data_IF_806992951953
#
_entry.id   IF_806992951953
#
_cell.length_a   1.000
_cell.length_b   1.000
_cell.length_c   1.000
_cell.angle_alpha   90.00
_cell.angle_beta   90.00
_cell.angle_gamma   90.00
#
_symmetry.space_group_name_H-M   'P 1'
#
loop_
_entity.id
_entity.type
_entity.pdbx_description
1 polymer ?
#
# COMPACT_ATOMS: atom_id res chain seq x y z
N UNK A 1 -36.36 -3.34 -24.89
CA UNK A 1 -35.75 -1.94 -24.05
C UNK A 1 -35.74 -2.02 -22.55
N UNK A 2 -36.50 -2.92 -22.23
CA UNK A 2 -36.88 -4.20 -20.58
C UNK A 2 -36.10 -4.63 -20.31
N UNK A 3 -34.74 -5.40 -20.47
CA UNK A 3 -34.08 -6.31 -20.44
C UNK A 3 -32.74 -5.27 -19.75
N UNK A 4 -32.66 -4.24 -20.27
CA UNK A 4 -31.29 -3.33 -20.10
C UNK A 4 -31.52 -3.45 -18.18
N UNK A 5 -33.00 -3.03 -17.79
CA UNK A 5 -32.73 -2.82 -16.16
C UNK A 5 -32.56 -4.17 -15.48
N UNK A 6 -32.92 -4.98 -15.68
CA UNK A 6 -32.35 -6.66 -15.52
C UNK A 6 -31.23 -6.54 -15.15
N UNK A 7 -30.45 -6.26 -16.33
CA UNK A 7 -29.09 -7.09 -15.91
C UNK A 7 -28.34 -5.85 -15.56
N UNK A 8 -28.93 -4.60 -15.15
CA UNK A 8 -27.96 -3.28 -14.91
C UNK A 8 -27.42 -4.21 -13.46
N UNK A 9 -28.57 -4.81 -12.82
CA UNK A 9 -28.56 -4.83 -11.44
C UNK A 9 -27.16 -5.99 -11.22
N UNK A 10 -27.45 -6.75 -11.88
CA UNK A 10 -26.55 -8.11 -11.73
C UNK A 10 -24.79 -7.63 -12.10
N UNK A 11 -25.00 -6.83 -13.38
CA UNK A 11 -23.89 -5.95 -14.07
C UNK A 11 -22.92 -5.46 -12.79
N UNK A 12 -24.12 -4.18 -11.69
CA UNK A 12 -23.30 -3.56 -10.83
C UNK A 12 -23.08 -4.49 -9.56
N UNK A 13 -23.54 -5.57 -9.58
CA UNK A 13 -23.11 -6.48 -8.13
C UNK A 13 -21.79 -7.40 -8.74
N UNK A 14 -21.31 -7.43 -9.87
CA UNK A 14 -19.94 -8.11 -10.48
C UNK A 14 -19.14 -7.23 -10.54
N UNK A 15 -19.56 -5.93 -11.71
CA UNK A 15 -18.82 -4.42 -12.10
C UNK A 15 -18.06 -3.46 -10.87
N UNK A 16 -19.73 -3.73 -9.77
CA UNK A 16 -18.96 -2.39 -9.37
C UNK A 16 -20.18 -1.44 -10.04
N UNK A 17 -20.15 -0.18 -9.34
CA UNK A 17 -20.91 1.27 -9.63
C UNK A 17 -20.70 1.06 -11.54
N UNK A 18 -22.20 1.33 -11.84
CA UNK A 18 -21.97 1.42 -13.93
C UNK A 18 -20.70 2.86 -14.09
N UNK A 19 -21.00 4.02 -13.66
CA UNK A 19 -19.78 4.82 -14.22
C UNK A 19 -18.08 4.25 -14.15
N UNK A 20 -18.30 2.86 -13.82
CA UNK A 20 -16.36 2.32 -13.44
C UNK A 20 -15.95 1.69 -14.58
N UNK A 21 -17.33 1.35 -14.71
CA UNK A 21 -17.40 0.33 -16.55
C UNK A 21 -17.53 0.73 -17.52
N UNK A 22 -18.78 1.67 -17.53
CA UNK A 22 -19.42 2.35 -18.72
C UNK A 22 -18.26 3.06 -19.44
N UNK A 23 -17.16 3.32 -18.93
CA UNK A 23 -16.41 4.78 -20.00
C UNK A 23 -15.08 3.96 -19.73
N UNK A 24 -14.41 4.28 -20.91
CA UNK A 24 -13.02 3.91 -20.81
C UNK A 24 -11.99 4.47 -19.69
N UNK A 25 -10.91 3.95 -19.02
CA UNK A 25 -10.03 4.15 -17.72
C UNK A 25 -9.20 5.16 -18.63
N UNK A 26 -8.78 5.47 -19.58
CA UNK A 26 -8.15 6.28 -20.35
C UNK A 26 -9.15 7.73 -19.99
N UNK A 27 -10.07 8.13 -20.76
CA UNK A 27 -11.15 8.67 -20.88
C UNK A 27 -11.30 9.59 -19.76
N UNK A 28 -11.46 8.55 -18.28
CA UNK A 28 -11.73 8.77 -16.68
C UNK A 28 -10.62 9.69 -16.57
N UNK A 29 -9.25 9.27 -16.58
CA UNK A 29 -7.89 10.03 -16.45
C UNK A 29 -8.01 10.97 -17.15
N UNK A 30 -8.33 11.22 -18.25
CA UNK A 30 -8.25 12.46 -18.91
C UNK A 30 -9.17 13.36 -18.12
N UNK A 31 -10.23 13.13 -17.85
CA UNK A 31 -11.28 13.84 -16.99
C UNK A 31 -10.64 14.23 -15.72
N UNK A 32 -9.72 13.29 -14.76
CA UNK A 32 -9.09 13.93 -14.28
C UNK A 32 -8.04 15.15 -14.06
N UNK A 33 -7.28 15.11 -15.63
CA UNK A 33 -6.07 15.73 -15.68
C UNK A 33 -6.76 17.17 -16.27
N UNK A 34 -8.13 17.35 -16.66
CA UNK A 34 -9.02 18.37 -17.25
C UNK A 34 -9.00 19.12 -16.17
N UNK A 35 -8.92 18.98 -14.72
CA UNK A 35 -9.68 19.72 -13.86
C UNK A 35 -7.94 20.35 -13.02
N UNK A 36 -6.82 19.87 -13.43
CA UNK A 36 -5.41 20.08 -13.47
C UNK A 36 -5.33 21.32 -14.34
N UNK A 37 -5.91 21.61 -15.61
CA UNK A 37 -5.23 22.97 -16.36
C UNK A 37 -5.96 23.78 -16.03
N UNK A 38 -5.59 24.77 -15.51
CA UNK A 38 -5.35 26.00 -14.84
C UNK A 38 -4.82 27.05 -15.38
N UNK A 39 -3.41 26.53 -16.32
CA UNK A 39 -3.18 27.62 -17.34
C UNK A 39 -3.23 26.94 -18.99
N UNK A 40 -4.35 27.26 -19.26
CA UNK A 40 -4.42 26.88 -20.52
C UNK A 40 -3.60 27.43 -21.96
N UNK A 41 -2.37 28.17 -21.48
CA UNK A 41 -0.93 28.52 -22.01
C UNK A 41 -0.18 27.28 -22.06
N UNK A 42 0.29 26.73 -20.66
CA UNK A 42 0.72 25.47 -20.47
C UNK A 42 0.07 24.38 -19.44
N UNK A 43 -0.12 23.67 -20.65
CA UNK A 43 -1.27 23.25 -19.82
C UNK A 43 -0.86 21.54 -19.44
N UNK A 44 0.52 21.05 -20.01
CA UNK A 44 1.43 20.06 -19.50
C UNK A 44 2.09 20.83 -17.76
N UNK A 45 2.37 21.86 -18.07
CA UNK A 45 3.08 22.40 -16.71
C UNK A 45 1.91 22.58 -15.52
N UNK A 46 0.85 22.74 -15.98
CA UNK A 46 -0.18 23.05 -15.09
C UNK A 46 -0.96 22.12 -14.52
N UNK A 47 -0.67 20.70 -15.09
CA UNK A 47 -0.74 19.60 -14.91
C UNK A 47 -0.21 18.50 -13.91
N UNK A 48 1.19 18.93 -14.25
CA UNK A 48 2.12 18.50 -13.31
C UNK A 48 2.19 19.22 -11.66
N UNK A 49 2.08 20.48 -11.96
CA UNK A 49 1.74 21.14 -10.52
C UNK A 49 0.68 21.02 -10.10
N UNK A 50 -0.44 20.80 -10.41
CA UNK A 50 -1.67 20.61 -10.14
C UNK A 50 -1.62 19.10 -9.24
N UNK A 51 -1.11 18.00 -9.91
CA UNK A 51 -0.71 16.54 -9.46
C UNK A 51 0.04 17.08 -8.09
N UNK A 52 1.34 17.33 -8.82
CA UNK A 52 2.32 17.75 -7.39
C UNK A 52 2.14 18.21 -6.42
N UNK A 53 0.86 19.61 -6.22
CA UNK A 53 0.10 19.98 -4.94
C UNK A 53 -0.59 19.30 -4.06
N UNK A 54 -1.21 18.07 -5.32
CA UNK A 54 -2.09 17.08 -4.37
C UNK A 54 -1.51 16.06 -3.79
N UNK A 55 -0.30 15.66 -4.37
CA UNK A 55 0.28 14.52 -3.66
C UNK A 55 1.39 14.98 -2.26
N UNK A 56 1.60 16.36 -2.33
CA UNK A 56 2.15 17.10 -0.92
C UNK A 56 0.96 17.53 -0.14
N UNK A 57 -0.08 18.19 -0.71
CA UNK A 57 -1.22 17.96 0.61
C UNK A 57 -2.06 16.83 0.82
N UNK A 58 -2.26 15.48 0.57
CA UNK A 58 -1.94 14.41 0.94
C UNK A 58 -1.05 13.59 2.21
N UNK A 59 0.32 13.92 1.64
CA UNK A 59 1.20 13.82 2.54
C UNK A 59 1.23 14.45 3.85
N UNK A 60 0.92 15.74 4.12
CA UNK A 60 0.87 16.63 5.15
C UNK A 60 -0.46 15.77 5.61
N UNK A 61 -1.77 15.28 4.86
CA UNK A 61 -2.72 14.97 5.85
C UNK A 61 -2.73 13.81 6.19
N UNK A 62 -1.60 12.68 5.53
CA UNK A 62 -1.26 11.66 6.25
C UNK A 62 -0.35 11.63 7.47
N UNK A 63 0.58 12.33 7.23
CA UNK A 63 1.56 12.67 8.11
C UNK A 63 1.26 13.63 9.65
N UNK A 64 0.15 14.58 9.61
CA UNK A 64 -0.10 15.14 10.85
C UNK A 64 -1.63 14.93 11.15
N UNK A 65 -1.61 14.39 12.76
CA UNK A 65 -3.11 14.12 12.78
C UNK A 65 -3.98 15.31 12.69
N UNK A 66 -5.39 14.78 12.30
CA UNK A 66 -6.17 16.08 12.53
C UNK A 66 -5.78 16.69 11.91
N UNK A 67 -5.08 16.81 10.68
CA UNK A 67 -5.45 18.13 9.52
C UNK A 67 -6.31 17.48 7.97
N UNK A 68 -7.22 18.83 8.04
CA UNK A 68 -8.70 18.79 7.36
C UNK A 68 -7.92 18.97 5.69
N UNK A 69 -7.92 18.24 4.79
CA UNK A 69 -8.14 18.03 3.49
C UNK A 69 -8.63 19.34 2.51
N UNK A 70 -7.62 20.61 2.57
CA UNK A 70 -8.33 21.43 2.16
C UNK A 70 -8.14 21.87 0.47
N UNK A 71 -8.78 22.17 -0.38
CA UNK A 71 -8.38 22.02 -1.86
C UNK A 71 -7.75 21.01 -2.57
N UNK A 72 -8.40 19.76 -1.84
CA UNK A 72 -8.25 18.23 -3.38
C UNK A 72 -9.91 18.29 -3.68
N UNK A 73 -9.68 17.76 -4.55
CA UNK A 73 -11.11 17.71 -5.22
C UNK A 73 -11.62 16.14 -4.55
N UNK A 74 -12.61 16.33 -3.88
CA UNK A 74 -13.12 15.25 -2.54
C UNK A 74 -14.16 14.82 -3.57
N UNK A 75 -13.58 13.04 -4.01
CA UNK A 75 -14.78 12.71 -4.82
C UNK A 75 -15.74 12.42 -4.17
N UNK A 76 -17.30 12.46 -4.88
CA UNK A 76 -18.51 12.23 -4.53
C UNK A 76 -18.60 11.19 -3.99
N UNK A 77 -17.83 10.08 -4.11
CA UNK A 77 -18.05 8.58 -3.67
C UNK A 77 -16.60 8.87 -2.36
N UNK A 78 -16.11 9.35 -2.02
CA UNK A 78 -15.10 9.50 -1.09
C UNK A 78 -15.96 8.91 0.77
N UNK A 79 -15.68 7.75 1.48
CA UNK A 79 -16.99 7.36 2.06
C UNK A 79 -17.95 6.68 1.85
N UNK A 80 -17.99 6.33 0.72
CA UNK A 80 -19.18 5.38 -0.08
C UNK A 80 -18.52 4.20 -0.57
N UNK A 81 -17.40 3.86 -1.08
CA UNK A 81 -16.93 2.81 -1.46
C UNK A 81 -15.79 1.87 -0.59
N UNK A 82 -16.41 2.72 0.63
CA UNK A 82 -16.33 1.71 1.79
C UNK A 82 -16.59 0.06 2.01
N UNK A 83 -16.29 -0.95 1.49
CA UNK A 83 -16.71 -1.98 1.58
C UNK A 83 -15.52 -3.08 0.60
N UNK A 84 -15.70 -4.46 0.59
CA UNK A 84 -14.86 -5.12 0.50
C UNK A 84 -13.92 -5.61 -0.70
N UNK A 85 -14.88 -4.61 -2.05
CA UNK A 85 -14.59 -5.17 -3.14
C UNK A 85 -14.96 -3.99 -4.20
N UNK A 86 -13.60 -3.19 -4.39
CA UNK A 86 -13.73 -1.76 -5.16
C UNK A 86 -12.28 -1.70 -5.36
N UNK A 87 -12.10 -2.23 -6.91
CA UNK A 87 -10.93 -1.57 -7.50
C UNK A 87 -10.42 -0.22 -7.40
N UNK A 88 -9.54 -0.38 -6.62
CA UNK A 88 -8.70 1.95 -6.27
C UNK A 88 -8.84 1.62 -5.21
N UNK A 89 -7.94 0.57 -4.82
CA UNK A 89 -7.89 0.91 -3.09
C UNK A 89 -6.93 2.03 -2.81
N UNK A 90 -7.67 3.15 -1.93
CA UNK A 90 -6.69 4.02 -1.37
C UNK A 90 -5.79 3.23 -0.41
N UNK A 91 -4.33 3.24 -1.12
CA UNK A 91 -3.42 2.65 -0.29
C UNK A 91 -3.54 3.29 0.84
N UNK A 92 -4.25 2.97 2.09
CA UNK A 92 -3.96 3.29 3.43
C UNK A 92 -2.46 2.80 3.67
N UNK A 93 -1.46 4.07 3.48
CA UNK A 93 -0.01 3.85 4.00
C UNK A 93 -0.70 3.29 5.68
N UNK A 94 -1.07 2.83 6.02
CA UNK A 94 -1.09 2.22 7.45
C UNK A 94 0.08 2.30 8.29
N UNK A 95 0.19 3.03 9.10
CA UNK A 95 1.56 3.57 10.13
C UNK A 95 1.17 3.03 10.96
N UNK A 96 0.85 1.34 11.26
CA UNK A 96 0.25 0.56 11.97
C UNK A 96 1.93 -0.18 12.07
N UNK A 97 2.10 -0.29 13.46
CA UNK A 97 3.59 -1.11 14.03
C UNK A 97 3.52 -2.29 12.92
N UNK A 98 2.87 -3.08 13.03
CA UNK A 98 2.34 -4.48 11.86
C UNK A 98 2.47 -4.09 10.96
N UNK A 99 1.96 -3.23 10.05
CA UNK A 99 1.97 -3.40 8.93
C UNK A 99 3.71 -2.78 8.82
N UNK A 100 4.20 -1.98 8.96
CA UNK A 100 5.59 -1.34 8.99
C UNK A 100 6.69 -2.83 9.04
N UNK A 101 6.34 -3.34 10.22
CA UNK A 101 7.07 -4.94 10.29
C UNK A 101 6.86 -6.16 9.54
N UNK A 102 5.60 -6.14 8.50
CA UNK A 102 5.74 -6.65 7.53
C UNK A 102 6.88 -6.37 6.47
N UNK A 103 6.15 -4.82 6.21
CA UNK A 103 7.15 -4.54 5.17
C UNK A 103 8.95 -4.74 4.91
N UNK A 104 9.12 -4.12 6.32
CA UNK A 104 10.91 -4.97 6.72
C UNK A 104 10.80 -6.06 6.75
N UNK A 105 9.81 -6.92 7.19
CA UNK A 105 10.17 -8.45 6.97
C UNK A 105 10.59 -8.51 5.23
N UNK A 106 9.61 -8.21 4.59
CA UNK A 106 8.96 -8.57 3.06
C UNK A 106 10.76 -8.24 2.20
N UNK A 107 11.22 -7.06 2.72
CA UNK A 107 12.24 -6.72 2.51
C UNK A 107 13.50 -7.40 2.45
N UNK A 108 13.47 -8.13 3.34
CA UNK A 108 14.61 -8.52 4.35
C UNK A 108 15.06 -10.03 3.06
N UNK A 109 13.75 -10.17 3.32
CA UNK A 109 13.33 -11.58 2.92
C UNK A 109 13.62 -11.88 1.45
N UNK A 110 13.58 -10.42 0.52
CA UNK A 110 13.98 -10.61 -0.91
C UNK A 110 15.85 -10.84 -0.98
N UNK A 111 16.38 -10.24 0.13
CA UNK A 111 17.65 -10.26 -0.12
C UNK A 111 18.42 -11.22 0.01
N UNK A 112 19.46 -11.51 -0.86
CA UNK A 112 20.23 -12.92 -1.12
C UNK A 112 21.16 -13.03 0.38
N UNK A 113 21.65 -11.61 0.79
CA UNK A 113 22.45 -11.78 1.93
C UNK A 113 22.07 -12.27 3.31
N UNK A 114 20.52 -12.26 3.35
CA UNK A 114 20.05 -12.38 4.52
C UNK A 114 19.81 -13.67 4.91
N UNK A 115 19.50 -14.47 3.71
CA UNK A 115 19.28 -15.97 3.60
C UNK A 115 20.27 -16.80 4.29
N UNK A 116 21.26 -16.83 5.08
CA UNK A 116 21.83 -18.00 5.90
C UNK A 116 21.18 -17.34 7.48
N UNK A 117 21.07 -15.80 7.32
CA UNK A 117 20.54 -15.56 8.60
C UNK A 117 19.12 -15.93 8.90
N UNK A 118 18.39 -15.97 7.98
CA UNK A 118 16.87 -16.80 7.93
C UNK A 118 16.92 -18.24 8.97
N UNK A 119 17.98 -19.03 8.15
CA UNK A 119 18.19 -20.76 8.39
C UNK A 119 18.62 -20.96 10.04
N UNK A 120 19.58 -19.31 10.50
CA UNK A 120 20.03 -19.52 12.10
C UNK A 120 19.12 -19.33 12.39
N UNK A 121 18.13 -18.18 12.68
CA UNK A 121 17.24 -17.93 13.18
C UNK A 121 15.80 -18.95 13.57
N UNK A 122 15.64 -19.43 12.12
CA UNK A 122 14.56 -21.01 12.36
C UNK A 122 15.24 -21.75 13.06
N UNK A 123 16.31 -22.09 13.02
CA UNK A 123 16.92 -23.27 13.45
C UNK A 123 17.38 -22.95 15.38
N UNK A 124 17.58 -21.63 15.24
CA UNK A 124 17.14 -21.09 16.71
C UNK A 124 16.05 -21.18 17.41
N UNK A 125 15.26 -20.67 16.96
CA UNK A 125 13.91 -21.02 17.31
C UNK A 125 13.49 -22.55 17.62
N UNK A 126 14.06 -23.21 16.56
CA UNK A 126 13.83 -24.84 16.86
C UNK A 126 14.47 -25.38 18.03
N UNK A 127 15.53 -24.65 18.20
CA UNK A 127 16.19 -25.63 19.60
C UNK A 127 15.64 -24.85 20.85
N UNK A 128 15.21 -23.97 21.13
CA UNK A 128 14.37 -22.98 22.36
C UNK A 128 12.97 -23.44 22.16
N UNK A 129 12.33 -24.06 21.24
CA UNK A 129 10.54 -24.92 21.29
C UNK A 129 10.96 -25.61 20.54
N UNK A 130 11.15 -26.94 20.82
CA UNK A 130 11.01 -28.43 20.22
C UNK A 130 9.96 -28.79 20.87
N UNK A 131 8.97 -28.17 21.14
CA UNK A 131 7.27 -28.67 21.48
C UNK A 131 6.64 -27.88 20.09
N UNK A 132 6.96 -26.78 19.39
CA UNK A 132 5.79 -26.07 19.06
C UNK A 132 6.08 -26.54 17.60
N UNK A 133 4.96 -26.47 16.43
CA UNK A 133 4.96 -26.80 15.49
C UNK A 133 5.81 -25.89 14.21
N UNK A 134 6.37 -26.59 12.96
CA UNK A 134 7.10 -25.16 12.12
C UNK A 134 6.04 -24.13 12.01
N UNK A 135 4.51 -24.43 11.41
CA UNK A 135 3.78 -23.40 11.22
C UNK A 135 3.84 -22.32 12.23
N UNK A 136 3.66 -22.36 14.24
CA UNK A 136 4.46 -21.57 14.89
C UNK A 136 5.91 -20.94 15.02
N UNK A 137 6.36 -21.89 13.91
CA UNK A 137 8.58 -21.18 13.93
C UNK A 137 8.00 -20.39 13.21
N UNK A 138 7.31 -20.45 11.88
CA UNK A 138 7.19 -19.87 10.39
C UNK A 138 6.61 -18.20 11.14
N UNK A 139 5.57 -18.25 11.95
CA UNK A 139 4.90 -16.97 12.51
C UNK A 139 5.81 -16.34 13.68
N UNK A 140 6.50 -17.22 14.59
CA UNK A 140 7.87 -16.33 15.40
C UNK A 140 8.63 -15.82 14.67
N UNK A 141 9.12 -16.35 13.71
CA UNK A 141 10.34 -16.15 12.77
C UNK A 141 9.93 -14.31 12.20
N UNK A 142 8.64 -14.31 11.53
CA UNK A 142 8.45 -13.10 10.94
C UNK A 142 7.71 -12.50 11.86
N UNK A 143 7.83 -12.42 13.23
CA UNK A 143 7.81 -11.34 14.22
C UNK A 143 8.42 -11.28 14.57
N UNK A 144 9.97 -12.04 15.06
CA UNK A 144 10.68 -11.57 16.11
C UNK A 144 12.14 -11.27 15.15
N UNK A 145 12.13 -11.87 13.62
CA UNK A 145 13.37 -11.64 13.15
C UNK A 145 14.24 -10.56 12.58
N UNK A 146 13.35 -9.55 12.59
CA UNK A 146 13.87 -7.42 12.21
C UNK A 146 14.47 -7.04 13.47
N UNK A 147 14.17 -7.97 14.51
CA UNK A 147 14.81 -7.15 15.82
C UNK A 147 16.13 -7.98 16.45
N UNK A 148 16.01 -9.24 16.30
CA UNK A 148 16.85 -10.50 16.04
C UNK A 148 17.79 -10.06 15.07
N UNK A 149 17.57 -9.61 13.80
CA UNK A 149 18.85 -9.78 13.12
C UNK A 149 19.64 -8.24 13.62
N UNK A 150 19.01 -7.28 14.06
CA UNK A 150 19.88 -5.87 14.37
C UNK A 150 20.23 -6.54 15.51
N UNK A 151 19.73 -6.94 16.60
CA UNK A 151 21.05 -7.02 17.82
C UNK A 151 21.68 -7.80 17.32
N UNK A 152 21.96 -9.23 16.89
CA UNK A 152 22.98 -9.89 16.27
C UNK A 152 23.75 -8.90 15.25
N UNK A 153 23.45 -8.60 14.52
CA UNK A 153 24.52 -6.93 13.82
C UNK A 153 25.42 -5.90 14.72
N UNK A 154 24.63 -5.68 15.46
CA UNK A 154 25.28 -5.03 16.44
C UNK A 154 26.16 -5.48 17.47
N UNK A 155 25.94 -6.93 17.77
CA UNK A 155 27.12 -7.75 18.16
C UNK A 155 28.52 -8.28 17.47
N UNK A 156 28.39 -7.82 15.75
CA UNK A 156 29.67 -8.50 14.81
C UNK A 156 30.35 -7.00 14.39
N UNK A 157 31.42 -6.72 15.08
CA UNK A 157 32.30 -6.11 14.25
C UNK A 157 32.69 -6.58 13.03
N UNK A 158 32.84 -7.10 12.48
CA UNK A 158 33.65 -8.21 11.17
C UNK A 158 32.30 -7.72 9.66
N UNK A 159 30.94 -7.44 9.92
CA UNK A 159 30.61 -7.66 8.61
C UNK A 159 30.07 -6.33 7.80
N UNK A 160 31.34 -5.24 7.76
CA UNK A 160 31.04 -4.23 7.32
C UNK A 160 32.13 -4.21 6.27
N UNK A 161 32.56 -5.15 5.68
CA UNK A 161 33.79 -5.15 4.71
C UNK A 161 33.02 -5.94 3.53
N UNK A 162 31.56 -6.81 3.51
CA UNK A 162 31.29 -6.73 2.41
C UNK A 162 29.76 -6.58 2.02
N UNK A 163 29.51 -5.52 2.38
CA UNK A 163 28.32 -4.39 2.40
C UNK A 163 28.61 -3.37 1.11
#
# INVERSE_FOLDING_TARGET
MTHLLVHLVDEIVVLGPVFLHNMFPFERFMGVLKKYVRNRARPEGSISMGHQTEDVIGFCVDFIPGLKKIGLPKSRYEGRLTGKDTLGSDSIICRDEYSWSQAHYTVLQNSTLVTPYVDEHKNSLRSKHPEQCDDWITCEHIRTFSSWLETRLKGDNTVCDEL
#
